data_IF_747970386647
#
_entry.id   IF_747970386647
#
_cell.length_a   1.000
_cell.length_b   1.000
_cell.length_c   1.000
_cell.angle_alpha   90.00
_cell.angle_beta   90.00
_cell.angle_gamma   90.00
#
_symmetry.space_group_name_H-M   'P 1'
#
loop_
_entity.id
_entity.type
_entity.pdbx_description
1 polymer ?
#
# COMPACT_ATOMS: atom_id res chain seq x y z
N UNK A 1 -24.13 -10.27 -9.90
CA UNK A 1 -24.07 -9.63 -8.58
C UNK A 1 -22.32 -9.92 -7.87
N UNK A 2 -22.48 -8.97 -7.95
CA UNK A 2 -20.82 -8.75 -6.95
C UNK A 2 -20.73 -9.59 -5.98
N UNK A 3 -19.47 -10.11 -5.66
CA UNK A 3 -19.16 -10.88 -4.65
C UNK A 3 -17.73 -11.18 -4.12
N UNK A 4 -17.54 -11.47 -2.86
CA UNK A 4 -16.16 -11.39 -2.31
C UNK A 4 -15.16 -12.46 -2.59
N UNK A 5 -14.02 -12.24 -2.95
CA UNK A 5 -13.37 -13.42 -3.71
C UNK A 5 -12.44 -14.35 -2.38
N UNK A 6 -12.56 -15.13 -2.11
CA UNK A 6 -11.82 -16.02 -0.77
C UNK A 6 -10.13 -15.47 -1.41
N UNK A 7 -9.57 -15.63 -0.45
CA UNK A 7 -7.99 -15.32 -0.79
C UNK A 7 -7.11 -16.77 -1.35
N UNK A 8 -7.58 -17.29 -1.40
CA UNK A 8 -6.83 -18.99 -2.03
C UNK A 8 -7.65 -18.81 -3.57
N UNK A 9 -8.67 -18.00 -4.13
CA UNK A 9 -8.90 -17.78 -5.37
C UNK A 9 -8.29 -16.67 -5.99
N UNK A 10 -7.46 -15.97 -5.10
CA UNK A 10 -7.00 -14.69 -6.07
C UNK A 10 -6.70 -14.77 -7.28
N UNK A 11 -5.49 -15.94 -7.25
CA UNK A 11 -5.16 -15.97 -9.13
C UNK A 11 -5.76 -15.89 -9.74
N UNK A 12 -7.07 -16.09 -9.59
CA UNK A 12 -8.07 -16.09 -10.78
C UNK A 12 -8.00 -14.68 -11.46
N UNK A 13 -7.53 -13.36 -10.51
CA UNK A 13 -7.43 -12.02 -11.46
C UNK A 13 -6.38 -11.55 -11.97
N UNK A 14 -5.38 -12.33 -11.97
CA UNK A 14 -3.92 -12.28 -12.30
C UNK A 14 -3.98 -11.94 -13.81
N UNK A 15 -4.59 -12.48 -14.98
CA UNK A 15 -5.14 -11.87 -16.07
C UNK A 15 -5.97 -10.66 -16.21
N UNK A 16 -6.74 -10.45 -15.13
CA UNK A 16 -7.30 -9.02 -15.62
C UNK A 16 -6.12 -7.41 -14.91
N UNK A 17 -5.47 -7.95 -14.29
CA UNK A 17 -4.53 -7.25 -14.04
C UNK A 17 -3.98 -6.60 -15.39
N UNK A 18 -3.63 -5.02 -15.09
CA UNK A 18 -2.87 -4.73 -16.29
C UNK A 18 -1.57 -4.50 -15.96
N UNK A 19 -0.50 -4.27 -16.90
CA UNK A 19 1.13 -4.76 -16.86
C UNK A 19 1.54 -3.68 -16.56
N UNK A 20 1.28 -2.56 -16.65
CA UNK A 20 1.65 -1.17 -15.93
C UNK A 20 0.61 -0.35 -15.01
N UNK A 21 -0.49 -0.99 -14.81
CA UNK A 21 -0.84 -0.92 -13.28
C UNK A 21 -0.60 -0.58 -12.03
N UNK A 22 -1.60 -0.68 -11.21
CA UNK A 22 -1.18 -0.12 -9.76
C UNK A 22 -0.40 -1.63 -9.10
N UNK A 23 0.78 -1.43 -8.58
CA UNK A 23 1.38 -2.79 -7.94
C UNK A 23 0.99 -3.09 -6.99
N UNK A 24 0.44 -2.52 -6.03
CA UNK A 24 -0.53 -2.51 -5.11
C UNK A 24 -1.52 -3.91 -5.26
N UNK A 25 -2.53 -3.71 -6.25
CA UNK A 25 -3.17 -4.91 -7.14
C UNK A 25 -1.89 -5.84 -7.18
N UNK A 26 -1.21 -5.69 -7.62
CA UNK A 26 -0.64 -7.44 -8.21
C UNK A 26 0.08 -7.52 -6.43
N UNK A 27 0.51 -7.09 -5.57
CA UNK A 27 0.68 -7.78 -4.10
C UNK A 27 -0.12 -8.08 -3.43
N UNK A 28 -1.68 -7.52 -3.76
CA UNK A 28 -2.63 -8.32 -3.24
C UNK A 28 -3.38 -9.79 -3.82
N UNK A 29 -3.37 -9.42 -4.93
CA UNK A 29 -3.37 -10.96 -5.92
C UNK A 29 -2.54 -11.89 -6.17
N UNK A 30 -1.37 -11.62 -5.58
CA UNK A 30 -0.21 -12.48 -5.21
C UNK A 30 -0.22 -12.94 -3.73
N UNK A 31 -0.95 -12.27 -2.72
CA UNK A 31 -1.33 -12.90 -1.57
C UNK A 31 -0.11 -12.72 -0.50
N UNK A 32 0.64 -11.29 -1.61
CA UNK A 32 1.90 -11.19 0.03
C UNK A 32 1.33 -9.95 0.35
N UNK A 33 1.19 -9.15 0.46
CA UNK A 33 0.23 -7.95 0.88
C UNK A 33 -1.20 -8.14 1.42
N UNK A 34 -2.00 -7.94 2.55
CA UNK A 34 -3.29 -8.22 2.79
C UNK A 34 -4.40 -7.41 1.68
N UNK A 35 -5.50 -7.75 1.52
CA UNK A 35 -6.42 -7.05 1.15
C UNK A 35 -7.82 -8.01 0.50
N UNK A 36 -9.00 -7.10 0.52
CA UNK A 36 -10.12 -8.17 -0.25
C UNK A 36 -10.31 -7.75 -1.80
N UNK A 37 -11.03 -8.89 -2.36
CA UNK A 37 -11.31 -8.85 -3.75
C UNK A 37 -12.46 -9.03 -3.73
N UNK A 38 -13.21 -8.35 -4.36
CA UNK A 38 -14.54 -8.43 -5.04
C UNK A 38 -14.81 -8.56 -6.51
N UNK A 39 -15.56 -9.42 -7.35
CA UNK A 39 -15.97 -10.11 -8.65
C UNK A 39 -17.17 -9.91 -8.88
N UNK A 40 -17.44 -10.28 -10.40
CA UNK A 40 -18.60 -10.40 -10.70
C UNK A 40 -19.23 -11.46 -11.05
N UNK A 41 -18.07 -12.51 -11.12
CA UNK A 41 -18.33 -14.19 -10.74
C UNK A 41 -16.86 -14.82 -10.52
N UNK A 42 -16.78 -15.19 -9.13
CA UNK A 42 -15.96 -15.69 -8.69
C UNK A 42 -15.60 -17.59 -8.85
N UNK A 43 -16.15 -18.04 -10.34
CA UNK A 43 -16.18 -19.09 -11.29
C UNK A 43 -14.88 -18.49 -12.05
N UNK A 44 -14.97 -17.85 -12.92
CA UNK A 44 -14.89 -16.98 -14.36
C UNK A 44 -14.37 -15.42 -13.90
N UNK A 45 -13.83 -14.44 -13.24
CA UNK A 45 -13.96 -13.06 -13.18
C UNK A 45 -13.70 -12.06 -14.24
N UNK A 46 -14.50 -11.50 -14.75
CA UNK A 46 -13.93 -10.54 -15.56
C UNK A 46 -13.58 -9.02 -15.27
N UNK A 47 -14.48 -8.80 -14.41
CA UNK A 47 -14.04 -7.35 -13.64
C UNK A 47 -14.01 -7.59 -12.06
N UNK A 48 -13.45 -6.40 -11.49
CA UNK A 48 -13.52 -6.92 -9.99
C UNK A 48 -13.28 -5.51 -9.77
N UNK A 49 -13.00 -5.59 -8.40
CA UNK A 49 -12.60 -4.41 -6.98
C UNK A 49 -11.95 -4.64 -6.12
N UNK A 50 -10.40 -4.18 -6.10
CA UNK A 50 -9.66 -4.74 -4.86
C UNK A 50 -9.78 -3.61 -3.96
N UNK A 51 -10.08 -3.72 -2.70
CA UNK A 51 -9.83 -3.63 -1.30
C UNK A 51 -8.49 -3.42 -1.10
N UNK A 52 -7.70 -2.25 -0.86
CA UNK A 52 -6.51 -2.20 -0.38
C UNK A 52 -6.20 -2.25 1.27
N UNK A 53 -5.41 -3.04 2.11
CA UNK A 53 -5.64 -3.47 2.68
C UNK A 53 -5.01 -2.78 3.80
N UNK A 54 -4.78 -1.79 3.99
CA UNK A 54 -4.28 -0.26 4.14
C UNK A 54 -5.31 0.47 4.71
N UNK A 55 -6.50 -0.25 3.73
CA UNK A 55 -7.44 0.60 3.77
C UNK A 55 -7.48 2.49 2.89
N UNK A 56 -6.38 2.74 1.87
CA UNK A 56 -6.07 3.52 1.83
C UNK A 56 -6.59 3.58 -0.23
N UNK A 57 -7.67 2.59 -0.14
CA UNK A 57 -8.76 3.09 -1.45
C UNK A 57 -8.89 1.74 -1.92
N UNK A 58 -9.28 2.09 -2.78
CA UNK A 58 -10.00 0.64 -3.85
C UNK A 58 -9.57 0.92 -5.84
N UNK A 59 -9.23 -0.30 -5.78
CA UNK A 59 -8.75 -0.11 -7.11
C UNK A 59 -9.93 -1.55 -8.21
N UNK A 60 -9.78 -0.45 -9.35
CA UNK A 60 -11.21 -1.51 -10.25
C UNK A 60 -9.92 -2.09 -11.71
N UNK A 61 -10.26 -3.33 -11.80
CA UNK A 61 -9.54 -4.36 -12.30
C UNK A 61 -10.57 -5.08 -13.64
N UNK A 62 -10.00 -5.78 -14.53
CA UNK A 62 -10.49 -6.22 -15.89
C UNK A 62 -11.34 -5.08 -16.39
N UNK A 63 -12.15 -5.82 -17.08
CA UNK A 63 -13.03 -5.22 -17.94
C UNK A 63 -14.10 -4.17 -17.76
N UNK A 64 -13.83 -2.71 -17.95
CA UNK A 64 -14.59 -1.45 -17.79
C UNK A 64 -15.72 -1.84 -18.05
N UNK A 65 -16.17 -2.58 -19.00
CA UNK A 65 -17.01 -2.33 -20.15
C UNK A 65 -18.27 -3.72 -19.64
N UNK A 66 -17.78 -4.38 -18.47
CA UNK A 66 -18.56 -5.32 -17.86
C UNK A 66 -20.15 -4.33 -17.65
N UNK A 67 -21.25 -4.75 -18.34
CA UNK A 67 -22.45 -3.89 -17.72
C UNK A 67 -22.93 -4.65 -16.85
N UNK A 68 -22.57 -6.44 -16.51
CA UNK A 68 -23.24 -6.78 -15.18
C UNK A 68 -22.99 -6.24 -13.95
N UNK A 69 -21.32 -6.34 -14.50
CA UNK A 69 -20.69 -5.64 -12.84
C UNK A 69 -21.03 -4.18 -12.48
N UNK A 70 -20.76 -3.36 -13.41
CA UNK A 70 -21.03 -1.91 -13.56
C UNK A 70 -22.58 -1.76 -13.17
N UNK A 71 -23.67 -2.51 -13.66
CA UNK A 71 -24.99 -2.48 -13.10
C UNK A 71 -25.25 -2.54 -12.01
N UNK A 72 -24.24 -3.27 -11.13
CA UNK A 72 -24.57 -3.94 -9.66
C UNK A 72 -23.67 -3.05 -8.70
N UNK A 73 -22.70 -2.41 -9.71
CA UNK A 73 -21.88 -1.63 -9.01
C UNK A 73 -22.05 -0.52 -6.99
N UNK A 74 -23.63 0.38 -7.77
CA UNK A 74 -23.74 1.63 -6.61
C UNK A 74 -24.17 0.97 -5.63
N UNK A 75 -25.38 -0.32 -6.02
CA UNK A 75 -25.97 -0.99 -4.96
C UNK A 75 -24.55 -1.93 -4.27
N UNK A 76 -23.71 -2.37 -4.86
CA UNK A 76 -22.63 -2.85 -3.93
C UNK A 76 -22.30 -2.19 -2.72
N UNK A 77 -21.78 -1.07 -3.62
CA UNK A 77 -20.34 -0.25 -2.99
C UNK A 77 -21.89 0.24 -1.32
N UNK A 78 -22.99 0.79 -1.41
CA UNK A 78 -23.55 1.36 -0.74
C UNK A 78 -24.50 0.11 0.46
N UNK A 79 -24.38 -0.97 0.01
CA UNK A 79 -24.72 -1.96 0.84
C UNK A 79 -23.53 -2.84 1.70
N UNK A 80 -22.63 -2.61 0.66
CA UNK A 80 -21.36 -3.61 1.66
C UNK A 80 -20.31 -3.01 1.74
N UNK A 81 -19.99 -1.99 1.11
CA UNK A 81 -18.24 -1.45 1.27
C UNK A 81 -18.67 -0.08 1.86
N UNK A 82 -19.76 0.59 1.95
CA UNK A 82 -19.97 1.94 2.73
C UNK A 82 -19.62 1.39 4.32
N UNK A 83 -21.09 0.19 4.99
CA UNK A 83 -21.15 -0.18 6.10
C UNK A 83 -19.73 -0.95 6.63
N UNK A 84 -18.94 -1.31 5.74
CA UNK A 84 -17.31 -1.93 6.07
C UNK A 84 -16.22 -0.52 6.41
N UNK A 85 -16.46 0.35 5.01
CA UNK A 85 -15.58 1.10 5.40
C UNK A 85 -15.87 1.99 6.66
N UNK A 86 -17.10 2.21 6.95
CA UNK A 86 -17.55 2.91 7.95
C UNK A 86 -16.57 2.29 9.24
N UNK A 87 -16.66 1.28 9.59
CA UNK A 87 -16.36 0.26 10.56
C UNK A 87 -14.91 0.65 10.83
N UNK A 88 -14.04 0.75 9.97
CA UNK A 88 -12.25 1.29 9.38
C UNK A 88 -12.20 2.78 9.67
N UNK A 89 -13.22 3.75 9.75
CA UNK A 89 -13.15 4.98 9.79
C UNK A 89 -13.04 5.94 8.60
N UNK A 90 -12.80 5.21 7.40
CA UNK A 90 -13.12 5.45 6.42
C UNK A 90 -14.43 6.40 5.53
N UNK A 91 -14.49 7.44 5.11
CA UNK A 91 -15.47 8.57 4.77
C UNK A 91 -15.68 8.66 3.83
N UNK A 92 -14.78 8.38 2.78
CA UNK A 92 -14.31 8.23 1.11
C UNK A 92 -14.64 6.94 1.01
N UNK A 93 -14.66 7.14 -0.75
CA UNK A 93 -14.54 6.17 -1.27
C UNK A 93 -13.64 6.45 -2.69
N UNK A 94 -12.36 6.46 -2.13
CA UNK A 94 -11.01 6.51 -3.16
C UNK A 94 -10.98 5.18 -3.94
N UNK A 95 -11.19 5.40 -5.17
CA UNK A 95 -10.66 4.90 -6.73
C UNK A 95 -10.07 4.97 -7.66
N UNK A 96 -9.38 4.13 -8.19
CA UNK A 96 -8.19 4.44 -9.29
C UNK A 96 -8.95 3.35 -10.19
N UNK A 97 -8.69 3.02 -11.48
CA UNK A 97 -8.77 1.90 -12.49
C UNK A 97 -7.45 1.33 -12.80
N UNK A 98 -6.96 0.24 -12.75
CA UNK A 98 -6.13 -0.63 -13.06
C UNK A 98 -5.41 -0.09 -14.21
N UNK A 99 -6.48 0.27 -15.36
CA UNK A 99 -5.78 0.40 -16.36
C UNK A 99 -6.12 1.90 -17.05
N UNK A 100 -6.28 3.23 -18.08
CA UNK A 100 -6.47 4.35 -17.78
C UNK A 100 -8.15 4.52 -18.79
N UNK A 101 -8.34 3.03 -19.45
CA UNK A 101 -10.05 3.02 -19.75
C UNK A 101 -11.42 3.18 -18.89
N UNK A 102 -10.84 2.39 -17.95
CA UNK A 102 -11.26 3.29 -16.08
C UNK A 102 -12.09 4.73 -15.86
N UNK A 103 -11.09 5.07 -16.08
CA UNK A 103 -11.45 6.53 -15.96
C UNK A 103 -12.86 7.18 -16.18
N UNK A 104 -13.13 6.89 -17.37
CA UNK A 104 -13.93 7.57 -17.77
C UNK A 104 -15.89 6.10 -17.44
N UNK A 105 -15.35 5.20 -17.52
CA UNK A 105 -16.62 4.54 -16.64
C UNK A 105 -16.57 4.57 -15.10
N UNK A 106 -15.84 4.97 -14.40
CA UNK A 106 -15.56 5.39 -13.01
C UNK A 106 -16.82 6.80 -13.15
N UNK A 107 -16.27 7.70 -14.14
CA UNK A 107 -16.99 9.02 -13.52
C UNK A 107 -18.09 8.69 -14.35
N UNK A 108 -18.78 8.01 -14.74
CA UNK A 108 -20.20 7.28 -15.37
C UNK A 108 -20.78 6.91 -14.40
N UNK A 109 -20.27 6.04 -13.56
CA UNK A 109 -20.70 5.20 -12.81
C UNK A 109 -20.95 5.72 -11.56
N UNK A 110 -20.09 6.57 -10.83
CA UNK A 110 -20.45 7.54 -9.81
C UNK A 110 -20.74 9.19 -10.28
N UNK A 111 -21.70 8.77 -11.61
CA UNK A 111 -22.20 10.61 -11.51
C UNK A 111 -23.21 11.18 -10.59
N UNK A 112 -24.02 10.29 -10.41
CA UNK A 112 -24.73 10.55 -9.09
C UNK A 112 -24.23 10.97 -7.45
N UNK A 113 -22.93 10.76 -7.51
CA UNK A 113 -21.94 11.01 -6.07
C UNK A 113 -22.03 11.91 -6.54
N UNK A 114 -21.43 12.69 -4.93
CA UNK A 114 -19.91 13.87 -5.27
C UNK A 114 -18.50 13.70 -5.38
N UNK A 115 -18.36 14.16 -6.75
CA UNK A 115 -17.23 13.13 -6.92
C UNK A 115 -16.24 14.87 -7.16
N UNK A 116 -14.93 14.05 -6.28
CA UNK A 116 -14.10 14.79 -6.41
C UNK A 116 -12.29 13.98 -7.25
N UNK A 117 -11.47 14.81 -8.13
CA UNK A 117 -10.37 14.44 -8.77
C UNK A 117 -9.02 15.08 -9.05
N UNK A 118 -7.92 13.77 -8.32
CA UNK A 118 -6.37 14.20 -8.56
C UNK A 118 -5.86 13.66 -9.57
N UNK A 119 -4.41 14.56 -9.64
CA UNK A 119 -4.25 13.55 -10.54
C UNK A 119 -2.53 12.77 -9.62
N UNK A 120 -2.20 11.97 -9.53
CA UNK A 120 -1.37 11.51 -8.78
C UNK A 120 0.22 10.89 -9.72
N UNK A 121 0.95 11.35 -9.10
CA UNK A 121 2.30 11.09 -9.82
C UNK A 121 3.16 9.43 -9.53
N UNK A 122 3.48 8.60 -9.88
CA UNK A 122 4.16 7.64 -9.65
C UNK A 122 5.43 7.71 -9.77
N UNK A 123 6.24 7.93 -9.37
CA UNK A 123 7.44 7.44 -9.46
C UNK A 123 8.70 5.86 -9.54
N UNK A 124 9.20 6.13 -10.35
CA UNK A 124 9.48 4.54 -10.27
C UNK A 124 11.84 5.19 -10.48
N UNK A 125 12.33 3.99 -9.69
CA UNK A 125 13.62 4.08 -9.52
C UNK A 125 14.51 3.00 -10.01
N UNK A 126 14.89 3.43 -10.98
CA UNK A 126 15.88 1.97 -12.04
C UNK A 126 16.85 2.03 -10.75
N UNK A 127 18.00 0.87 -10.72
CA UNK A 127 18.93 0.51 -10.79
C UNK A 127 20.08 1.45 -11.29
N UNK A 128 19.85 1.28 -12.91
CA UNK A 128 21.09 1.94 -13.39
C UNK A 128 20.26 3.78 -13.32
N UNK A 129 19.58 4.09 -13.18
CA UNK A 129 19.03 5.04 -12.93
C UNK A 129 19.98 6.38 -11.51
N UNK A 130 19.97 4.68 -10.58
CA UNK A 130 20.80 5.59 -9.56
C UNK A 130 22.03 5.87 -9.40
N UNK A 131 22.46 7.26 -8.96
CA UNK A 131 23.61 7.84 -8.77
C UNK A 131 23.69 7.87 -7.42
N UNK A 132 24.83 7.40 -7.11
CA UNK A 132 25.23 7.32 -5.11
C UNK A 132 25.63 8.26 -4.99
N UNK A 133 24.77 9.00 -4.65
CA UNK A 133 25.15 10.33 -3.79
C UNK A 133 26.24 10.15 -2.07
N UNK A 134 26.89 11.83 -1.95
CA UNK A 134 27.51 11.78 -1.00
C UNK A 134 26.20 11.38 0.41
N UNK A 135 26.12 10.33 1.55
CA UNK A 135 25.25 10.24 2.77
C UNK A 135 24.85 11.40 3.58
N UNK A 136 23.36 11.54 3.33
CA UNK A 136 22.91 12.84 4.18
C UNK A 136 23.32 12.62 5.40
N UNK A 137 24.26 13.80 5.89
CA UNK A 137 24.49 13.46 7.43
C UNK A 137 23.04 14.13 8.47
N UNK A 138 22.56 13.64 9.40
CA UNK A 138 21.59 13.98 10.19
C UNK A 138 22.30 14.83 11.56
N UNK A 139 21.52 15.66 11.96
CA UNK A 139 21.82 15.94 13.05
C UNK A 139 22.60 14.90 14.35
N UNK A 140 23.34 15.03 15.23
CA UNK A 140 23.50 14.46 16.69
C UNK A 140 22.60 14.36 17.22
N UNK A 141 22.64 12.77 17.71
CA UNK A 141 21.39 12.35 18.80
C UNK A 141 20.36 11.13 17.90
N UNK A 142 20.62 11.78 16.37
CA UNK A 142 19.81 10.80 15.82
C UNK A 142 20.34 9.87 15.05
N UNK A 143 19.97 8.26 15.03
CA UNK A 143 20.26 7.41 14.90
C UNK A 143 19.92 6.40 13.70
N UNK A 144 20.11 6.11 12.87
CA UNK A 144 19.47 5.34 11.50
C UNK A 144 19.57 3.64 11.89
N UNK A 145 18.31 3.15 12.18
CA UNK A 145 18.51 1.56 12.38
C UNK A 145 18.23 0.92 11.63
N UNK A 146 18.33 0.01 11.18
CA UNK A 146 17.19 -1.20 10.13
C UNK A 146 16.39 -1.73 10.80
N UNK A 147 14.78 -1.84 10.40
CA UNK A 147 14.02 -2.74 11.01
C UNK A 147 14.13 -4.51 10.96
N UNK A 148 14.87 -4.97 12.23
CA UNK A 148 14.98 -6.10 12.07
C UNK A 148 14.18 -6.60 13.24
N UNK A 149 13.85 -7.98 13.65
CA UNK A 149 12.95 -8.98 13.87
C UNK A 149 13.15 -8.60 15.82
N UNK A 150 14.43 -8.45 15.49
CA UNK A 150 14.92 -7.59 16.86
C UNK A 150 13.90 -6.17 17.84
N UNK A 151 14.53 -5.59 16.95
CA UNK A 151 14.48 -4.64 16.98
C UNK A 151 12.62 -4.48 17.42
N UNK A 152 11.78 -5.00 16.68
CA UNK A 152 10.46 -5.18 16.46
C UNK A 152 9.81 -5.50 18.02
N UNK A 153 10.27 -6.63 18.17
CA UNK A 153 10.42 -7.40 19.30
C UNK A 153 10.96 -6.70 20.77
N UNK A 154 11.44 -5.90 20.98
CA UNK A 154 12.07 -4.72 21.90
C UNK A 154 11.86 -5.35 23.00
N UNK A 155 12.50 -6.64 23.36
CA UNK A 155 12.33 -7.38 24.23
C UNK A 155 13.18 -6.64 25.85
N UNK A 156 14.14 -5.77 25.26
CA UNK A 156 14.90 -5.09 26.38
C UNK A 156 14.28 -3.72 26.79
N UNK A 157 12.71 -3.26 26.05
CA UNK A 157 11.97 -2.57 26.40
C UNK A 157 13.00 -1.15 26.15
N UNK A 158 14.29 -1.17 24.82
CA UNK A 158 14.81 -0.64 25.03
C UNK A 158 14.34 1.11 23.93
N UNK A 159 13.17 0.96 23.47
CA UNK A 159 12.44 1.76 22.60
C UNK A 159 10.51 1.98 23.25
N UNK A 160 11.24 3.35 23.94
CA UNK A 160 9.48 3.79 24.42
C UNK A 160 8.06 3.43 23.65
N UNK A 161 8.12 3.92 22.04
CA UNK A 161 7.48 4.14 21.69
C UNK A 161 7.10 3.30 20.40
N UNK A 162 7.41 1.73 20.77
CA UNK A 162 7.60 0.16 19.56
C UNK A 162 6.40 0.32 19.28
N UNK A 163 5.16 0.81 19.74
CA UNK A 163 3.74 0.45 19.16
C UNK A 163 3.59 1.51 17.90
N UNK A 164 4.37 2.54 17.79
CA UNK A 164 3.94 3.18 16.20
C UNK A 164 5.04 2.59 15.38
N UNK A 165 5.90 1.46 15.11
CA UNK A 165 6.46 0.65 14.46
C UNK A 165 5.74 -0.86 14.10
N UNK A 166 4.69 -0.67 15.06
CA UNK A 166 4.27 -2.03 15.36
C UNK A 166 2.81 -2.01 14.35
N UNK A 167 2.01 -0.57 15.06
CA UNK A 167 0.85 -0.02 14.06
C UNK A 167 1.13 0.21 12.24
N UNK A 168 2.44 0.71 12.13
CA UNK A 168 2.74 1.27 10.80
C UNK A 168 3.00 0.09 9.77
N UNK A 169 4.26 -1.25 10.68
CA UNK A 169 3.84 -2.74 9.83
C UNK A 169 2.68 -2.92 9.58
N UNK A 170 2.27 -3.12 10.58
CA UNK A 170 0.59 -4.07 10.88
C UNK A 170 -0.37 -3.51 9.60
N UNK A 171 -0.57 -1.88 9.08
CA UNK A 171 -1.36 -0.75 9.00
C UNK A 171 -1.32 -1.76 7.36
N UNK A 172 0.05 -1.77 7.09
CA UNK A 172 0.25 -2.40 5.28
C UNK A 172 0.62 -4.39 5.57
N UNK A 173 0.49 -5.05 6.44
CA UNK A 173 1.01 -6.35 6.56
C UNK A 173 0.35 -7.39 7.14
N UNK A 174 -0.06 -8.24 6.77
CA UNK A 174 -0.90 -9.17 7.47
C UNK A 174 -0.44 -9.96 9.22
N UNK A 175 1.45 -9.52 8.96
CA UNK A 175 1.56 -10.13 10.19
C UNK A 175 3.40 -9.73 9.68
N UNK A 176 4.19 -9.19 11.26
CA UNK A 176 5.09 -9.07 11.11
C UNK A 176 5.85 -10.16 10.81
N UNK A 177 5.74 -11.44 10.50
CA UNK A 177 6.31 -12.25 9.53
C UNK A 177 6.37 -12.25 8.22
N UNK A 178 4.87 -11.97 7.78
CA UNK A 178 5.11 -11.10 6.35
C UNK A 178 6.02 -10.56 5.88
N UNK A 179 6.14 -9.01 6.57
CA UNK A 179 6.86 -7.91 6.40
C UNK A 179 8.27 -8.67 6.58
N UNK A 180 8.76 -9.12 7.56
CA UNK A 180 10.18 -9.49 7.77
C UNK A 180 10.66 -10.30 6.62
N UNK A 181 9.73 -10.94 5.89
CA UNK A 181 9.95 -12.24 4.92
C UNK A 181 10.03 -11.42 3.42
N UNK A 182 9.36 -10.44 3.25
CA UNK A 182 9.34 -9.94 1.48
C UNK A 182 9.75 -8.43 1.97
N UNK A 183 9.39 -7.66 3.19
CA UNK A 183 10.01 -5.98 3.37
C UNK A 183 11.61 -5.97 3.76
N UNK A 184 11.41 -4.30 3.17
CA UNK A 184 12.35 -3.93 3.93
C UNK A 184 12.26 -2.40 4.63
N UNK A 185 12.81 -2.50 5.55
CA UNK A 185 12.69 -1.09 6.37
C UNK A 185 13.43 -0.39 7.44
N UNK A 186 13.80 0.70 7.91
CA UNK A 186 14.56 1.43 8.23
C UNK A 186 13.77 2.67 9.38
N UNK A 187 14.18 2.81 10.42
CA UNK A 187 13.75 3.92 11.26
C UNK A 187 15.15 4.86 11.74
N UNK A 188 14.63 5.94 12.70
CA UNK A 188 15.25 6.82 12.89
C UNK A 188 15.21 6.86 14.55
N UNK A 189 15.93 6.47 15.18
CA UNK A 189 15.79 6.88 16.74
C UNK A 189 16.33 8.10 17.30
N UNK A 190 15.51 8.65 18.29
CA UNK A 190 16.40 9.88 18.89
C UNK A 190 15.32 9.69 20.57
N UNK A 191 16.01 9.50 21.56
CA UNK A 191 16.59 9.54 22.87
C UNK A 191 15.56 8.01 23.09
N UNK A 192 15.92 7.08 22.36
CA UNK A 192 15.09 6.15 22.55
C UNK A 192 13.80 5.91 22.16
N UNK A 193 13.41 6.63 21.11
CA UNK A 193 11.83 6.64 20.49
C UNK A 193 12.15 6.92 19.22
N UNK A 194 11.70 5.88 18.40
CA UNK A 194 11.17 5.99 17.10
C UNK A 194 10.44 7.08 16.34
N UNK A 195 11.03 8.14 15.94
CA UNK A 195 10.50 9.33 14.98
C UNK A 195 10.61 9.75 13.65
N UNK A 196 11.13 8.61 13.12
CA UNK A 196 10.89 8.58 11.48
C UNK A 196 10.86 7.38 11.43
N UNK A 197 10.29 6.44 10.36
CA UNK A 197 10.21 5.22 9.59
C UNK A 197 9.91 5.18 8.18
N UNK A 198 10.83 4.33 7.29
CA UNK A 198 10.71 4.47 5.74
C UNK A 198 10.49 2.67 5.77
N UNK A 199 9.80 2.41 4.57
CA UNK A 199 10.03 0.84 4.72
C UNK A 199 8.50 0.10 3.61
N UNK A 200 8.92 -1.15 3.00
CA UNK A 200 8.11 -1.28 2.06
C UNK A 200 6.69 -1.32 2.61
N UNK A 201 5.38 -0.53 2.02
CA UNK A 201 4.72 -0.86 2.30
C UNK A 201 4.07 -1.89 1.27
N UNK A 202 3.83 -1.73 0.13
CA UNK A 202 3.72 -3.04 -1.17
C UNK A 202 4.79 -4.01 -1.86
N UNK A 203 5.45 -4.96 -2.18
CA UNK A 203 5.91 -5.83 -2.53
C UNK A 203 5.33 -6.61 -3.59
N UNK A 204 6.40 -6.51 -4.69
CA UNK A 204 6.04 -7.59 -5.62
C UNK A 204 7.12 -8.13 -6.78
N UNK A 205 8.02 -9.49 -6.50
CA UNK A 205 9.15 -9.94 -6.73
C UNK A 205 10.32 -8.48 -5.87
N UNK A 206 10.86 -8.16 -7.01
CA UNK A 206 12.01 -6.98 -6.32
C UNK A 206 11.61 -5.69 -6.49
N UNK A 207 10.23 -5.56 -6.51
CA UNK A 207 9.61 -3.86 -6.61
C UNK A 207 9.08 -3.89 -5.27
N UNK A 208 9.54 -2.75 -4.34
CA UNK A 208 8.76 -2.29 -3.51
C UNK A 208 8.19 -0.56 -3.59
N UNK A 209 6.77 -0.35 -3.42
CA UNK A 209 6.34 0.19 -2.75
C UNK A 209 6.65 1.19 -1.20
N UNK A 210 7.21 3.01 -1.69
CA UNK A 210 7.41 3.33 -0.35
C UNK A 210 6.71 3.66 0.77
N UNK A 211 6.67 3.15 1.89
CA UNK A 211 5.72 4.06 2.68
C UNK A 211 6.78 4.98 4.08
N UNK A 212 6.74 6.00 4.48
CA UNK A 212 7.33 7.24 4.96
C UNK A 212 6.60 7.81 5.91
N UNK A 213 7.12 7.71 6.87
CA UNK A 213 6.24 8.87 7.96
C UNK A 213 7.58 9.44 8.90
N UNK A 214 7.48 10.73 9.10
CA UNK A 214 7.98 11.30 10.49
C UNK A 214 7.33 12.47 11.18
N UNK A 215 7.59 11.95 12.63
CA UNK A 215 6.88 12.25 13.36
C UNK A 215 6.74 14.46 13.40
N UNK A 216 5.55 14.79 13.54
CA UNK A 216 5.71 16.50 13.49
C UNK A 216 6.61 17.37 14.39
N UNK A 217 6.72 16.75 15.48
CA UNK A 217 7.94 17.85 16.10
C UNK A 217 9.81 17.48 15.57
N UNK A 218 9.96 16.43 14.23
CA UNK A 218 11.16 15.75 14.25
C UNK A 218 11.25 16.19 12.25
N UNK A 219 9.99 17.01 11.91
CA UNK A 219 10.02 17.14 10.58
C UNK A 219 10.74 18.28 9.95
N UNK A 220 11.54 18.67 8.81
CA UNK A 220 12.22 19.60 8.17
C UNK A 220 13.81 19.48 8.66
N UNK A 221 13.97 17.98 9.24
CA UNK A 221 15.24 18.05 9.79
C UNK A 221 16.03 17.02 9.34
N UNK A 222 15.69 16.59 7.69
CA UNK A 222 15.92 16.26 6.68
C UNK A 222 15.63 14.34 7.22
N UNK A 223 15.23 13.85 8.24
CA UNK A 223 15.36 12.51 8.23
C UNK A 223 14.91 11.83 7.45
N UNK A 224 13.67 11.89 6.76
CA UNK A 224 12.81 11.08 5.71
C UNK A 224 13.93 11.14 4.18
N UNK A 225 14.67 12.13 4.11
CA UNK A 225 15.57 11.85 3.01
C UNK A 225 16.51 11.07 3.31
N UNK A 226 16.77 10.62 4.77
CA UNK A 226 18.35 10.54 5.03
C UNK A 226 17.53 8.33 4.84
N UNK A 227 17.01 8.50 5.50
CA UNK A 227 16.46 6.99 5.62
C UNK A 227 15.92 6.55 4.46
N UNK A 228 15.32 6.93 3.36
CA UNK A 228 14.49 6.69 2.27
C UNK A 228 16.23 6.83 1.66
N UNK A 229 16.92 7.39 1.94
CA UNK A 229 18.55 6.83 1.05
C UNK A 229 19.39 5.48 1.41
N UNK A 230 19.22 5.08 3.01
CA UNK A 230 19.02 3.97 3.26
C UNK A 230 18.67 3.07 2.60
N UNK A 231 16.96 3.02 2.55
CA UNK A 231 16.20 2.12 2.29
C UNK A 231 16.43 1.52 0.60
N UNK A 232 16.38 2.91 -0.16
CA UNK A 232 17.07 2.36 -1.46
C UNK A 232 18.34 2.05 -2.04
N UNK A 233 19.38 2.09 -1.48
CA UNK A 233 20.71 1.89 -1.63
C UNK A 233 20.00 0.20 -0.81
N UNK A 234 19.76 -0.08 -0.22
CA UNK A 234 19.46 -1.71 0.65
C UNK A 234 18.10 -2.41 -0.77
N UNK A 235 17.56 -1.80 -1.35
CA UNK A 235 16.49 -2.41 -2.37
C UNK A 235 17.61 -2.67 -3.55
N UNK A 236 18.31 -1.69 -3.79
CA UNK A 236 19.18 -1.90 -5.18
C UNK A 236 20.37 -2.70 -4.83
N UNK A 237 20.57 -2.95 -4.14
CA UNK A 237 21.90 -3.93 -3.70
C UNK A 237 21.56 -5.65 -3.33
N UNK A 238 20.59 -5.58 -3.24
CA UNK A 238 19.56 -7.18 -2.69
C UNK A 238 18.62 -7.55 -3.83
#
# INVERSE_FOLDING_TARGET
MIAELNSLAFFKCKELLYEHGQLEANAIIEGVNPGRVFVDDVASPKSGLIWLGNNDGFIFIGDENNEAFNNDLNAFIDEIITPDALKVGLRWFEVVGNHPSWNKTIEKLLNSRELGSWNQRVYTLQKDDYTYSKQLVIEKGYKVEKMTKQLYENKENAIKNIGFLHDKILEFWSSPKKFFNHGIGYCIIYKNEIVSVCFSGFVVGNVHCVDIETLEEHRGKKLAQKIAQCFVEDCLNN
#
